data_IF_192581933458
#
_entry.id   IF_192581933458
#
_cell.length_a   1.000
_cell.length_b   1.000
_cell.length_c   1.000
_cell.angle_alpha   90.00
_cell.angle_beta   90.00
_cell.angle_gamma   90.00
#
_symmetry.space_group_name_H-M   'P 1'
#
loop_
_entity.id
_entity.type
_entity.pdbx_description
1 polymer ?
#
# COMPACT_ATOMS: atom_id res chain seq x y z
N UNK A 1 -24.28 14.09 5.36
CA UNK A 1 -23.61 12.42 5.73
C UNK A 1 -24.60 12.57 7.10
N UNK A 2 -25.19 11.40 7.96
CA UNK A 2 -25.57 11.09 8.90
C UNK A 2 -24.91 11.06 10.17
N UNK A 3 -25.08 12.14 11.10
CA UNK A 3 -24.54 12.44 11.84
C UNK A 3 -23.63 11.36 13.31
N UNK A 4 -25.03 10.33 13.04
CA UNK A 4 -25.07 9.06 13.66
C UNK A 4 -24.26 8.04 12.83
N UNK A 5 -23.72 8.25 11.50
CA UNK A 5 -22.47 7.28 10.95
C UNK A 5 -21.14 7.91 10.78
N UNK A 6 -21.37 9.21 11.54
CA UNK A 6 -20.10 10.27 11.70
C UNK A 6 -19.25 9.42 13.32
N UNK A 7 -20.33 9.43 14.22
CA UNK A 7 -20.25 9.20 15.81
C UNK A 7 -19.45 7.46 15.52
N UNK A 8 -20.05 6.78 14.89
CA UNK A 8 -19.55 4.93 14.64
C UNK A 8 -18.20 5.17 14.04
N UNK A 9 -18.10 5.84 12.64
CA UNK A 9 -17.28 5.40 11.68
C UNK A 9 -15.87 5.80 12.58
N UNK A 10 -15.90 7.42 12.86
CA UNK A 10 -14.61 8.05 13.70
C UNK A 10 -13.65 6.80 14.64
N UNK A 11 -14.26 6.20 15.32
CA UNK A 11 -14.04 5.09 16.67
C UNK A 11 -13.79 4.00 15.48
N UNK A 12 -14.05 3.31 15.16
CA UNK A 12 -13.70 2.29 13.76
C UNK A 12 -12.37 2.40 13.19
N UNK A 13 -12.09 3.60 12.47
CA UNK A 13 -10.99 3.95 11.74
C UNK A 13 -9.87 3.82 13.02
N UNK A 14 -10.00 4.61 13.89
CA UNK A 14 -9.14 4.58 15.00
C UNK A 14 -8.57 3.52 15.17
N UNK A 15 -9.28 2.73 16.03
CA UNK A 15 -9.21 1.40 16.42
C UNK A 15 -8.78 0.46 15.49
N UNK A 16 -9.53 0.62 14.72
CA UNK A 16 -8.86 -0.66 13.37
C UNK A 16 -7.74 -0.05 12.72
N UNK A 17 -7.00 1.09 12.46
CA UNK A 17 -6.01 1.82 11.99
C UNK A 17 -4.75 1.46 13.06
N UNK A 18 -5.13 1.76 14.22
CA UNK A 18 -4.10 1.37 15.32
C UNK A 18 -4.05 0.01 16.05
N UNK A 19 -5.03 -0.55 15.89
CA UNK A 19 -4.63 -2.18 15.70
C UNK A 19 -4.07 -2.91 14.28
N UNK A 20 -4.28 -2.40 13.71
CA UNK A 20 -3.22 -3.12 12.28
C UNK A 20 -2.01 -2.38 12.65
N UNK A 21 -1.58 -1.58 12.71
CA UNK A 21 -0.33 -0.94 13.05
C UNK A 21 0.28 -1.69 14.22
N UNK A 22 -0.48 -2.12 14.80
CA UNK A 22 0.25 -2.61 15.84
C UNK A 22 0.66 -3.93 15.89
N UNK A 23 -0.39 -4.77 15.66
CA UNK A 23 -0.21 -5.89 14.75
C UNK A 23 1.01 -5.82 13.63
N UNK A 24 1.40 -5.24 12.31
CA UNK A 24 1.96 -4.83 11.34
C UNK A 24 3.49 -4.97 12.50
N UNK A 25 3.79 -3.76 13.10
CA UNK A 25 4.93 -3.45 13.87
C UNK A 25 5.06 -4.59 15.01
N UNK A 26 4.23 -5.17 15.54
CA UNK A 26 4.45 -6.46 16.15
C UNK A 26 5.09 -7.59 15.15
N UNK A 27 4.17 -7.63 14.17
CA UNK A 27 4.75 -9.12 13.10
C UNK A 27 6.08 -8.85 12.75
N UNK A 28 6.81 -7.35 12.41
CA UNK A 28 8.02 -7.22 11.98
C UNK A 28 9.17 -7.32 12.90
N UNK A 29 8.64 -6.74 14.20
CA UNK A 29 9.58 -7.22 15.49
C UNK A 29 9.75 -8.85 15.39
N UNK A 30 8.71 -9.60 15.14
CA UNK A 30 9.19 -11.14 16.01
C UNK A 30 9.90 -11.84 14.16
N UNK A 31 9.66 -11.37 13.40
CA UNK A 31 10.11 -11.72 12.69
C UNK A 31 11.38 -11.38 12.08
N UNK A 32 12.19 -9.85 12.74
CA UNK A 32 13.26 -10.33 13.01
C UNK A 32 14.21 -10.37 14.08
N UNK A 33 13.61 -10.57 15.18
CA UNK A 33 14.22 -11.45 16.15
C UNK A 33 14.34 -13.16 15.88
N UNK A 34 13.40 -13.22 15.25
CA UNK A 34 13.46 -15.23 14.83
C UNK A 34 14.79 -15.01 13.46
N UNK A 35 14.49 -14.08 12.75
CA UNK A 35 15.84 -14.17 11.57
C UNK A 35 17.32 -14.18 12.37
N UNK A 36 16.93 -12.97 13.61
CA UNK A 36 18.42 -13.04 14.31
C UNK A 36 18.92 -13.93 14.77
N UNK A 37 18.17 -14.38 15.85
CA UNK A 37 18.15 -15.88 16.54
C UNK A 37 18.58 -17.09 16.12
N UNK A 38 17.83 -17.27 14.52
CA UNK A 38 18.35 -18.16 13.37
C UNK A 38 20.07 -17.74 12.67
N UNK A 39 20.11 -16.45 12.85
CA UNK A 39 21.36 -16.30 12.25
C UNK A 39 22.57 -16.53 13.34
N UNK A 40 22.21 -16.34 14.55
CA UNK A 40 23.06 -16.45 15.98
C UNK A 40 23.20 -17.95 16.02
N UNK A 41 22.15 -19.14 15.77
CA UNK A 41 22.48 -20.27 16.31
C UNK A 41 23.20 -21.22 15.06
N UNK A 42 23.50 -20.35 13.74
CA UNK A 42 24.14 -20.93 12.66
C UNK A 42 23.01 -21.77 11.68
N UNK A 43 22.05 -21.60 11.91
CA UNK A 43 20.52 -22.20 11.05
C UNK A 43 20.20 -21.41 9.96
N UNK A 44 22.00 -21.40 9.10
CA UNK A 44 21.94 -20.44 7.76
C UNK A 44 22.09 -21.71 6.82
N UNK A 45 21.31 -22.44 6.74
CA UNK A 45 21.23 -23.93 5.79
C UNK A 45 21.11 -22.87 4.45
N UNK A 46 21.37 -23.65 2.91
CA UNK A 46 20.71 -22.95 1.97
C UNK A 46 19.96 -23.03 1.56
N UNK A 47 18.55 -24.14 2.28
CA UNK A 47 17.36 -23.91 2.17
C UNK A 47 16.75 -22.71 2.96
N UNK A 48 17.41 -22.32 3.90
CA UNK A 48 16.54 -21.20 4.61
C UNK A 48 16.71 -20.01 3.88
N UNK A 49 18.44 -19.96 3.27
CA UNK A 49 18.49 -18.81 2.35
C UNK A 49 17.67 -19.08 0.82
N UNK A 50 17.01 -19.90 0.52
CA UNK A 50 16.05 -20.12 -0.14
C UNK A 50 14.87 -19.18 -0.15
N UNK A 51 14.13 -19.48 1.39
CA UNK A 51 13.30 -19.03 2.07
C UNK A 51 13.37 -17.20 2.07
N UNK A 52 14.34 -17.07 2.44
CA UNK A 52 14.46 -15.51 2.57
C UNK A 52 14.71 -14.86 0.87
N UNK A 53 15.26 -15.33 -0.10
CA UNK A 53 15.13 -14.51 -1.10
C UNK A 53 13.79 -14.43 -2.05
N UNK A 54 13.08 -15.63 -1.98
CA UNK A 54 11.64 -15.45 -2.43
C UNK A 54 10.84 -14.48 -1.71
N UNK A 55 11.28 -14.03 -0.69
CA UNK A 55 10.54 -13.12 0.15
C UNK A 55 10.85 -11.93 -0.37
N UNK A 56 12.23 -11.65 -0.49
CA UNK A 56 12.61 -10.42 -1.06
C UNK A 56 12.10 -9.77 -2.40
N UNK A 57 12.33 -10.89 -3.53
CA UNK A 57 11.72 -10.81 -4.49
C UNK A 57 10.66 -9.99 -4.95
N UNK A 58 9.24 -11.26 -4.09
CA UNK A 58 7.97 -10.92 -3.57
C UNK A 58 7.27 -9.29 -3.67
N UNK A 59 8.29 -8.60 -2.83
CA UNK A 59 8.17 -6.93 -2.73
C UNK A 59 9.40 -6.31 -3.89
N UNK A 60 9.99 -6.23 -4.34
CA UNK A 60 10.79 -5.83 -5.43
C UNK A 60 9.84 -4.26 -5.78
N UNK A 61 9.06 -4.80 -6.52
CA UNK A 61 8.30 -3.93 -7.25
C UNK A 61 6.88 -3.24 -6.48
N UNK A 62 7.25 -3.60 -4.91
CA UNK A 62 5.97 -2.91 -3.67
C UNK A 62 6.13 -1.27 -4.14
N UNK A 63 7.38 -0.85 -3.56
CA UNK A 63 7.71 0.72 -3.67
C UNK A 63 7.29 1.25 -5.19
N UNK A 64 7.29 0.97 -6.39
CA UNK A 64 7.15 1.15 -7.20
C UNK A 64 5.37 1.54 -8.06
N UNK A 65 4.77 0.33 -7.34
CA UNK A 65 3.04 0.51 -6.50
C UNK A 65 2.93 1.83 -6.09
N UNK A 66 3.07 2.06 -4.70
CA UNK A 66 2.99 3.08 -4.16
C UNK A 66 3.46 4.16 -4.67
N UNK A 67 4.31 4.46 -5.48
CA UNK A 67 5.14 5.34 -5.76
C UNK A 67 3.68 5.77 -7.07
N UNK A 68 3.70 5.25 -8.18
CA UNK A 68 2.56 5.44 -9.32
C UNK A 68 1.31 5.57 -8.58
N UNK A 69 0.80 5.42 -7.65
CA UNK A 69 -0.23 5.69 -6.98
C UNK A 69 -0.67 7.08 -6.97
N UNK A 70 0.22 6.97 -5.86
CA UNK A 70 0.79 8.42 -4.83
C UNK A 70 1.01 9.48 -6.22
N UNK A 71 1.96 9.44 -7.38
CA UNK A 71 1.95 10.48 -7.97
C UNK A 71 0.55 10.58 -8.83
N UNK A 72 -0.16 9.68 -9.11
CA UNK A 72 -0.93 9.96 -10.02
C UNK A 72 -2.72 10.65 -9.29
N UNK A 73 -2.52 10.02 -8.17
CA UNK A 73 -3.37 10.53 -7.13
C UNK A 73 -3.01 12.15 -6.47
N UNK A 74 -2.12 13.02 -6.52
CA UNK A 74 -1.53 13.75 -6.01
C UNK A 74 -2.12 14.75 -7.22
N UNK A 75 -1.73 14.42 -8.63
CA UNK A 75 -1.73 15.16 -9.90
C UNK A 75 -2.87 15.23 -10.08
N UNK A 76 -3.94 14.44 -9.53
CA UNK A 76 -5.82 14.65 -9.67
C UNK A 76 -6.07 15.70 -8.63
N UNK A 77 -5.12 15.32 -7.77
CA UNK A 77 -5.78 17.02 -6.32
C UNK A 77 -5.56 18.14 -6.76
N UNK A 78 -3.83 18.23 -7.77
CA UNK A 78 -3.99 19.37 -8.36
C UNK A 78 -4.53 20.05 -9.98
N UNK A 79 -4.73 19.32 -10.02
CA UNK A 79 -6.10 19.25 -11.13
C UNK A 79 -7.15 19.67 -10.83
N UNK A 80 -7.69 19.14 -9.96
CA UNK A 80 -9.03 19.31 -9.26
C UNK A 80 -8.88 21.19 -8.90
N UNK A 81 -8.01 21.79 -8.46
CA UNK A 81 -7.98 23.11 -7.66
C UNK A 81 -8.34 24.09 -8.91
N UNK A 82 -8.22 23.60 -10.06
CA UNK A 82 -8.32 24.10 -11.13
C UNK A 82 -9.40 24.14 -11.87
N UNK A 83 -10.19 23.21 -11.30
CA UNK A 83 -11.24 22.34 -12.17
C UNK A 83 -12.62 23.33 -11.07
N UNK A 84 -13.72 24.78 -11.45
CA UNK A 84 -14.34 24.77 -10.51
C UNK A 84 -15.80 24.04 -10.50
N UNK A 85 -16.27 23.47 -9.45
CA UNK A 85 -17.12 22.51 -9.05
C UNK A 85 -18.19 22.72 -8.34
N UNK A 86 -19.60 22.44 -7.72
CA UNK A 86 -20.08 22.39 -7.01
C UNK A 86 -19.63 21.99 -5.90
N UNK A 87 -19.87 21.66 -4.88
CA UNK A 87 -19.68 20.86 -3.84
C UNK A 87 -20.55 19.27 -3.72
N UNK A 88 -22.04 19.38 -4.63
CA UNK A 88 -22.74 18.29 -4.91
C UNK A 88 -22.27 17.47 -5.90
N UNK A 89 -21.04 17.89 -6.61
CA UNK A 89 -20.64 17.71 -8.25
C UNK A 89 -19.78 15.94 -7.68
N UNK A 90 -20.70 14.61 -8.23
CA UNK A 90 -19.30 13.83 -8.79
C UNK A 90 -18.50 13.89 -9.11
N UNK A 91 -17.87 15.17 -9.60
CA UNK A 91 -16.96 14.86 -10.71
C UNK A 91 -15.38 15.01 -9.83
N UNK A 92 -14.66 15.73 -8.90
CA UNK A 92 -14.26 15.38 -8.09
C UNK A 92 -13.64 14.35 -7.68
N UNK A 93 -14.62 13.23 -7.18
CA UNK A 93 -14.30 11.91 -7.00
C UNK A 93 -14.04 10.76 -7.87
N UNK A 94 -14.74 11.77 -8.90
CA UNK A 94 -14.77 10.34 -10.28
C UNK A 94 -13.39 10.73 -10.98
N UNK A 95 -12.40 12.03 -10.74
CA UNK A 95 -11.24 12.19 -11.77
C UNK A 95 -10.67 11.82 -10.80
N UNK A 96 -10.10 11.81 -9.29
CA UNK A 96 -9.56 10.98 -8.14
C UNK A 96 -9.71 9.66 -8.65
N UNK A 97 -10.49 8.87 -9.09
CA UNK A 97 -10.76 7.78 -9.22
C UNK A 97 -10.05 7.59 -10.68
N UNK A 98 -10.37 7.82 -11.18
CA UNK A 98 -9.50 7.64 -12.30
C UNK A 98 -8.14 7.91 -13.02
N UNK A 99 -7.20 8.66 -12.07
CA UNK A 99 -6.10 9.04 -11.92
C UNK A 99 -5.55 8.03 -11.16
N UNK A 100 -5.87 6.98 -10.01
CA UNK A 100 -5.42 6.04 -9.25
C UNK A 100 -5.66 4.96 -10.11
N UNK A 101 -6.87 4.78 -10.86
CA UNK A 101 -6.51 3.17 -11.34
C UNK A 101 -6.21 3.63 -12.67
N UNK A 102 -5.59 4.67 -13.46
CA UNK A 102 -4.86 5.14 -14.24
C UNK A 102 -3.31 4.36 -14.12
N UNK A 103 -3.46 4.82 -12.85
CA UNK A 103 -1.88 4.64 -11.99
C UNK A 103 -1.76 3.10 -11.53
N UNK A 104 -3.21 2.17 -11.06
CA UNK A 104 -2.97 0.90 -11.54
C UNK A 104 -2.50 0.28 -12.40
N UNK A 105 -2.90 0.96 -13.36
CA UNK A 105 -2.93 0.31 -14.88
C UNK A 105 -1.96 0.19 -15.41
N UNK A 106 -0.78 1.11 -15.47
CA UNK A 106 0.46 1.15 -15.91
C UNK A 106 1.31 0.45 -14.92
N UNK A 107 0.99 0.66 -13.59
CA UNK A 107 1.77 -0.58 -12.94
C UNK A 107 1.56 -1.97 -13.23
N UNK A 108 0.13 -2.52 -13.63
CA UNK A 108 -0.29 -3.41 -13.89
C UNK A 108 0.76 -3.51 -15.45
N UNK A 109 0.92 -2.89 -16.75
CA UNK A 109 1.54 -2.97 -17.67
C UNK A 109 2.94 -2.97 -17.15
N UNK A 110 3.60 -1.99 -16.72
CA UNK A 110 5.32 -2.59 -16.06
C UNK A 110 5.39 -4.07 -15.79
N UNK A 111 4.55 -4.57 -14.73
CA UNK A 111 4.56 -5.68 -13.88
C UNK A 111 4.19 -6.90 -15.02
N UNK A 112 3.48 -7.18 -15.53
CA UNK A 112 3.19 -7.64 -16.98
C UNK A 112 4.58 -8.29 -18.19
N UNK A 113 5.02 -6.65 -18.30
CA UNK A 113 6.32 -6.78 -18.79
C UNK A 113 7.55 -7.41 -18.07
N UNK A 114 7.57 -7.15 -16.92
CA UNK A 114 9.07 -7.82 -16.32
C UNK A 114 8.67 -9.76 -16.00
N UNK A 115 6.96 -10.16 -15.94
CA UNK A 115 7.27 -11.20 -15.36
C UNK A 115 7.23 -11.91 -16.93
N UNK A 116 7.11 -11.55 -17.94
CA UNK A 116 7.17 -12.07 -19.51
C UNK A 116 8.49 -12.10 -19.75
N UNK A 117 9.62 -11.96 -18.88
CA UNK A 117 10.84 -11.98 -19.48
C UNK A 117 11.65 -13.10 -18.30
#
# INVERSE_FOLDING_TARGET
>A
MDQNLMEVLMPLAIFGGFGASLYFFTKVLTDYILKKKMIDKGYVNEDTQAIFKRHADENKFGALKWGLIIFFGGLALIIMEYIPTSPESPLPYGLLAFFISFGFLIYYFIMKKESDK
#
